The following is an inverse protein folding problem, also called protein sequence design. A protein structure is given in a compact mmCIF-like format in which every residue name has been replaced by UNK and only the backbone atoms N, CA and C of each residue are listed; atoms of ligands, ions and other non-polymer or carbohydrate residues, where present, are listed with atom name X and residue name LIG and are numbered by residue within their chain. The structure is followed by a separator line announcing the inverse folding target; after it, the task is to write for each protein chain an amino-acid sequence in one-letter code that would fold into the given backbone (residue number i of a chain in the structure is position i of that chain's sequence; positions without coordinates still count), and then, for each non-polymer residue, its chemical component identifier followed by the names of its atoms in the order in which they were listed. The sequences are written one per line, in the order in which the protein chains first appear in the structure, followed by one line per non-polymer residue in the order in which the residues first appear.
data_IF_951078624274
#
_entry.id   IF_951078624274
#
_cell.length_a   1.000
_cell.length_b   1.000
_cell.length_c   1.000
_cell.angle_alpha   90.00
_cell.angle_beta   90.00
_cell.angle_gamma   90.00
#
_symmetry.space_group_name_H-M   'P 1'
#
loop_
_entity.id
_entity.type
_entity.pdbx_description
1 polymer ?
#
# COMPACT_ATOMS: atom_id res chain seq x y z
N UNK A 1 9.46 -21.44 19.48
CA UNK A 1 8.36 -22.33 18.98
C UNK A 1 7.50 -22.67 20.43
N UNK A 2 6.04 -21.88 19.94
CA UNK A 2 4.94 -22.63 20.73
C UNK A 2 4.43 -23.93 21.47
N UNK A 3 4.49 -23.97 22.62
CA UNK A 3 3.90 -24.89 23.16
C UNK A 3 3.22 -25.68 22.67
N UNK A 4 2.23 -25.25 21.69
CA UNK A 4 1.56 -25.72 20.95
C UNK A 4 1.39 -26.40 19.64
N UNK A 5 2.22 -25.51 18.93
CA UNK A 5 3.18 -26.03 17.80
C UNK A 5 3.94 -27.32 18.10
N UNK A 6 4.46 -26.90 19.21
CA UNK A 6 5.64 -28.37 19.44
C UNK A 6 4.36 -29.48 19.90
N UNK A 7 3.61 -29.71 20.14
CA UNK A 7 2.27 -30.98 20.20
C UNK A 7 1.79 -31.02 19.46
N UNK A 8 1.46 -30.33 18.40
CA UNK A 8 1.03 -30.80 16.81
C UNK A 8 1.33 -31.82 15.66
N UNK A 9 2.98 -31.23 15.85
CA UNK A 9 3.48 -32.53 15.20
C UNK A 9 3.67 -34.29 15.28
N UNK A 10 3.66 -34.06 16.97
CA UNK A 10 3.65 -35.61 17.17
C UNK A 10 2.02 -36.13 16.95
N UNK A 11 0.75 -35.15 17.42
CA UNK A 11 -0.16 -35.90 17.50
C UNK A 11 -0.58 -36.09 15.32
N UNK A 12 -0.30 -35.12 14.78
CA UNK A 12 -0.51 -35.64 13.32
C UNK A 12 0.23 -36.45 12.67
N UNK A 13 1.59 -36.73 13.07
CA UNK A 13 2.40 -38.45 12.67
C UNK A 13 1.44 -39.36 12.88
N UNK A 14 0.83 -39.60 14.56
CA UNK A 14 0.08 -40.53 14.84
C UNK A 14 -1.10 -40.69 14.31
N UNK A 15 -1.54 -39.56 13.61
CA UNK A 15 -3.27 -39.83 13.35
C UNK A 15 -2.99 -39.99 11.88
N UNK A 16 -1.86 -40.20 10.84
CA UNK A 16 -1.38 -40.24 9.61
C UNK A 16 -1.13 -41.58 9.55
N UNK A 17 -0.64 -42.25 10.25
CA UNK A 17 -0.11 -43.64 11.02
C UNK A 17 -1.27 -44.62 11.33
N UNK A 18 -2.14 -44.01 11.85
CA UNK A 18 -3.57 -45.32 12.18
C UNK A 18 -3.88 -44.72 10.27
N UNK A 19 -4.04 -43.94 10.00
CA UNK A 19 -4.76 -43.56 8.36
C UNK A 19 -4.08 -45.06 7.43
N UNK A 20 -2.39 -44.92 7.65
CA UNK A 20 -1.95 -45.58 6.84
C UNK A 20 -1.97 -47.39 7.38
N UNK A 21 -2.22 -47.39 8.53
CA UNK A 21 -2.49 -48.38 8.54
C UNK A 21 -3.65 -49.23 8.10
N UNK A 22 -5.10 -48.50 8.65
CA UNK A 22 -6.47 -48.50 8.45
C UNK A 22 -6.21 -48.33 6.67
N UNK A 23 -5.96 -47.66 5.71
CA UNK A 23 -6.00 -48.37 3.86
C UNK A 23 -5.39 -49.55 3.75
N UNK A 24 -4.53 -49.78 4.38
CA UNK A 24 -3.94 -51.48 4.05
C UNK A 24 -4.91 -52.32 4.72
N UNK A 25 -5.64 -52.11 5.57
CA UNK A 25 -6.81 -53.15 5.63
C UNK A 25 -8.00 -53.03 4.56
N UNK A 26 -8.17 -54.09 3.37
CA UNK A 26 -9.22 -54.36 2.64
C UNK A 26 -10.59 -54.76 3.50
N UNK A 27 -10.74 -54.79 4.74
CA UNK A 27 -11.96 -55.55 5.51
C UNK A 27 -12.41 -54.09 6.30
N UNK A 28 -13.69 -54.46 6.23
CA UNK A 28 -14.20 -52.84 6.32
C UNK A 28 -14.32 -52.07 5.70
N UNK A 29 -14.73 -51.44 4.22
CA UNK A 29 -14.97 -50.26 3.90
C UNK A 29 -15.13 -48.84 4.00
N UNK A 30 -16.32 -49.44 5.07
CA UNK A 30 -17.31 -48.33 4.99
C UNK A 30 -16.48 -47.63 6.64
N UNK A 31 -15.96 -48.12 7.27
CA UNK A 31 -15.21 -47.50 8.74
C UNK A 31 -14.61 -46.94 8.07
N UNK A 32 -13.39 -47.90 7.23
CA UNK A 32 -12.07 -46.98 6.84
C UNK A 32 -12.09 -45.42 6.28
N UNK A 33 -13.29 -45.53 5.65
CA UNK A 33 -13.62 -44.53 4.66
C UNK A 33 -14.05 -43.29 5.48
N UNK A 34 -15.00 -43.71 6.28
CA UNK A 34 -15.10 -42.65 7.64
C UNK A 34 -14.11 -42.23 8.21
N UNK A 35 -13.42 -43.01 9.34
CA UNK A 35 -11.86 -42.74 9.69
C UNK A 35 -11.22 -41.87 8.90
N UNK A 36 -10.90 -42.46 7.30
CA UNK A 36 -10.14 -42.10 6.47
C UNK A 36 -10.48 -40.12 6.38
N UNK A 37 -11.61 -40.04 6.49
CA UNK A 37 -12.42 -38.33 5.83
C UNK A 37 -12.28 -37.82 7.62
N UNK A 38 -12.63 -38.22 8.92
CA UNK A 38 -12.14 -37.61 10.22
C UNK A 38 -10.81 -37.24 10.01
N UNK A 39 -9.69 -38.29 9.99
CA UNK A 39 -8.32 -38.07 9.96
C UNK A 39 -8.06 -36.99 8.76
N UNK A 40 -8.12 -36.73 8.27
CA UNK A 40 -8.14 -36.21 6.99
C UNK A 40 -8.43 -34.41 7.07
N UNK A 41 -9.83 -34.41 8.22
CA UNK A 41 -10.03 -33.53 8.49
C UNK A 41 -9.32 -32.82 9.71
N UNK A 42 -9.16 -34.35 10.75
CA UNK A 42 -8.37 -33.62 11.48
C UNK A 42 -7.17 -32.73 11.21
N UNK A 43 -6.21 -33.55 10.58
CA UNK A 43 -4.79 -33.06 9.70
C UNK A 43 -5.30 -31.89 9.83
N UNK A 44 -5.89 -31.29 9.02
CA UNK A 44 -6.46 -30.01 8.18
C UNK A 44 -6.78 -28.97 9.68
N UNK A 45 -7.14 -29.11 10.24
CA UNK A 45 -7.40 -28.41 11.22
C UNK A 45 -6.25 -28.02 12.58
N UNK A 46 -5.64 -29.09 12.16
CA UNK A 46 -4.07 -29.18 13.08
C UNK A 46 -3.11 -28.11 12.03
N UNK A 47 -3.04 -28.22 10.95
CA UNK A 47 -2.45 -27.46 9.84
C UNK A 47 -2.99 -25.89 10.61
N UNK A 48 -4.22 -25.45 10.18
CA UNK A 48 -4.65 -24.36 10.50
C UNK A 48 -4.27 -23.80 11.70
N UNK A 49 -4.29 -24.27 12.51
CA UNK A 49 -3.92 -24.13 14.08
C UNK A 49 -2.41 -23.77 13.95
N UNK A 50 -1.59 -24.53 13.41
CA UNK A 50 -0.55 -24.36 12.94
C UNK A 50 -0.33 -23.17 12.61
N UNK A 51 -0.69 -22.04 11.73
CA UNK A 51 -0.75 -20.85 10.75
C UNK A 51 -0.86 -19.93 11.53
N UNK A 52 -1.97 -20.16 12.85
CA UNK A 52 -2.41 -19.17 13.81
C UNK A 52 -0.97 -18.46 14.56
N UNK A 53 -0.94 -17.11 15.00
CA UNK A 53 0.09 -16.90 15.23
C UNK A 53 -0.24 -16.00 17.08
N UNK A 54 -1.49 -15.95 17.40
CA UNK A 54 -1.92 -15.46 18.61
C UNK A 54 -3.10 -16.21 19.36
N UNK A 55 -2.67 -17.56 19.90
CA UNK A 55 -3.11 -18.52 20.35
C UNK A 55 -3.30 -18.63 21.90
N UNK A 56 -3.08 -17.17 22.03
CA UNK A 56 -2.51 -17.09 23.73
C UNK A 56 -3.74 -17.05 24.55
N UNK A 57 -4.81 -16.41 24.40
CA UNK A 57 -5.95 -16.38 24.88
C UNK A 57 -6.65 -18.25 25.48
N UNK A 58 -6.73 -18.83 24.50
CA UNK A 58 -7.14 -20.19 24.73
C UNK A 58 -6.01 -21.35 24.79
N UNK A 59 -4.94 -20.98 25.50
CA UNK A 59 -3.66 -21.67 25.17
C UNK A 59 -3.63 -23.11 25.95
N UNK A 60 -4.84 -22.85 27.29
CA UNK A 60 -4.36 -23.88 27.77
C UNK A 60 -5.72 -24.88 27.75
N UNK A 61 -7.07 -24.71 26.99
CA UNK A 61 -8.02 -25.39 26.74
C UNK A 61 -7.80 -26.01 25.45
N UNK A 62 -6.92 -25.50 24.66
CA UNK A 62 -6.34 -26.59 23.20
C UNK A 62 -5.14 -27.15 23.66
N UNK A 63 -4.51 -26.96 24.60
CA UNK A 63 -3.30 -27.97 25.01
C UNK A 63 -4.03 -29.23 25.66
N UNK A 64 -5.36 -28.83 26.58
CA UNK A 64 -6.19 -30.05 26.98
C UNK A 64 -6.31 -31.09 25.88
N UNK A 65 -7.38 -30.09 24.81
CA UNK A 65 -8.25 -30.97 23.50
C UNK A 65 -7.61 -31.31 23.17
N UNK A 66 -5.82 -31.06 22.60
CA UNK A 66 -4.70 -31.55 21.90
C UNK A 66 -4.27 -32.94 22.87
N UNK A 67 -3.87 -32.65 23.99
CA UNK A 67 -3.54 -33.89 24.91
C UNK A 67 -4.82 -35.09 24.98
N UNK A 68 -5.89 -34.91 24.78
CA UNK A 68 -6.84 -35.72 25.31
C UNK A 68 -6.78 -36.20 23.54
N UNK A 69 -7.05 -35.43 22.36
CA UNK A 69 -7.11 -36.24 21.13
C UNK A 69 -5.53 -37.14 20.82
N UNK A 70 -4.94 -36.62 21.51
CA UNK A 70 -3.27 -37.76 21.30
C UNK A 70 -3.60 -38.62 22.13
N UNK A 71 -3.85 -38.96 23.38
CA UNK A 71 -4.03 -39.82 23.76
C UNK A 71 -5.74 -40.94 23.37
N UNK A 72 -6.31 -40.52 22.78
CA UNK A 72 -7.36 -40.87 22.13
C UNK A 72 -6.55 -41.46 20.54
N UNK A 73 -5.75 -40.87 19.68
CA UNK A 73 -5.43 -41.40 18.60
C UNK A 73 -4.06 -42.92 19.23
N UNK A 74 -3.42 -42.62 20.00
CA UNK A 74 -2.28 -43.50 20.39
C UNK A 74 -3.41 -44.83 21.26
N UNK A 75 -4.78 -44.73 22.04
CA UNK A 75 -5.17 -45.86 22.12
C UNK A 75 -5.78 -46.47 20.42
N UNK A 76 -6.39 -45.78 19.37
CA UNK A 76 -6.28 -46.16 18.20
C UNK A 76 -5.07 -47.12 17.93
N UNK A 77 -4.22 -46.53 17.52
CA UNK A 77 -2.95 -47.26 17.09
C UNK A 77 -2.36 -48.53 17.86
N UNK A 78 -2.44 -48.48 19.36
CA UNK A 78 -2.24 -49.59 20.13
C UNK A 78 -3.11 -50.65 19.86
N UNK A 79 -4.34 -50.32 19.18
CA UNK A 79 -5.73 -51.12 19.02
C UNK A 79 -5.39 -51.97 17.55
N UNK A 80 -4.52 -50.93 17.01
CA UNK A 80 -3.94 -51.57 15.55
C UNK A 80 -3.01 -52.14 15.30
N UNK A 81 -2.03 -52.41 16.54
CA UNK A 81 -0.34 -52.75 16.47
C UNK A 81 -0.70 -54.20 17.05
N UNK A 82 -1.68 -54.11 18.08
CA UNK A 82 -1.96 -55.26 18.70
C UNK A 82 -2.22 -56.21 17.38
N UNK A 83 -2.48 -56.06 16.74
CA UNK A 83 -3.06 -56.94 16.01
C UNK A 83 -2.44 -57.28 14.25
N UNK A 84 -0.67 -57.49 14.49
CA UNK A 84 0.08 -57.88 13.17
C UNK A 84 -0.45 -59.67 13.24
N UNK A 85 -1.30 -59.63 12.27
CA UNK A 85 -1.56 -60.96 12.13
C UNK A 85 -3.33 -61.01 11.42
N UNK A 86 -2.54 -60.68 10.09
CA UNK A 86 -4.07 -59.87 8.75
C UNK A 86 -5.13 -61.35 9.29
N UNK A 87 -5.16 -62.42 9.63
CA UNK A 87 -6.00 -63.30 9.80
C UNK A 87 -6.61 -62.86 10.91
N UNK A 88 -6.24 -62.80 12.03
CA UNK A 88 -7.31 -62.46 13.35
C UNK A 88 -7.80 -60.54 13.01
N UNK A 89 -7.51 -59.84 12.54
CA UNK A 89 -7.83 -58.50 12.33
C UNK A 89 -9.29 -58.81 11.71
N UNK A 90 -9.19 -59.68 10.67
CA UNK A 90 -10.80 -59.86 10.35
C UNK A 90 -11.71 -60.81 10.58
N UNK A 91 -11.07 -61.55 11.66
CA UNK A 91 -11.88 -62.54 12.61
C UNK A 91 -12.63 -61.67 13.59
N UNK A 92 -11.36 -60.57 14.59
CA UNK A 92 -12.08 -60.07 14.98
C UNK A 92 -12.88 -58.51 15.12
N UNK A 93 -12.42 -57.93 13.71
CA UNK A 93 -13.96 -56.99 13.04
C UNK A 93 -14.79 -57.46 13.12
N UNK A 94 -14.99 -58.60 12.79
CA UNK A 94 -16.24 -59.84 12.73
C UNK A 94 -16.71 -60.43 13.95
N UNK A 95 -16.24 -60.07 15.09
CA UNK A 95 -16.83 -60.45 16.31
C UNK A 95 -17.37 -59.39 17.28
N UNK A 96 -18.31 -59.25 16.69
CA UNK A 96 -19.27 -57.59 17.33
C UNK A 96 -18.77 -56.88 18.22
N UNK A 97 -18.28 -57.58 19.39
CA UNK A 97 -17.53 -56.54 20.84
C UNK A 97 -16.30 -55.66 20.13
N UNK A 98 -15.93 -56.28 19.43
CA UNK A 98 -14.71 -55.32 19.22
C UNK A 98 -14.60 -54.41 18.03
N UNK A 99 -15.82 -54.25 16.94
CA UNK A 99 -16.51 -53.79 16.37
C UNK A 99 -16.57 -52.61 17.09
N UNK A 100 -17.95 -52.42 18.31
CA UNK A 100 -18.36 -51.79 19.24
C UNK A 100 -17.04 -50.51 19.68
N UNK A 101 -16.24 -51.73 20.54
CA UNK A 101 -15.16 -50.31 20.98
C UNK A 101 -14.46 -49.74 19.84
N UNK A 102 -14.57 -50.11 18.38
CA UNK A 102 -13.67 -49.08 17.43
C UNK A 102 -14.29 -48.31 16.90
N UNK A 103 -15.92 -48.30 16.31
CA UNK A 103 -16.95 -47.58 16.55
C UNK A 103 -17.14 -46.57 17.81
N UNK A 104 -17.19 -46.94 18.48
CA UNK A 104 -17.07 -45.83 19.99
C UNK A 104 -15.69 -44.96 20.14
N UNK A 105 -14.46 -45.42 19.74
CA UNK A 105 -13.33 -45.09 19.54
C UNK A 105 -13.23 -43.89 18.38
N UNK A 106 -14.05 -44.17 17.32
CA UNK A 106 -14.26 -43.33 16.45
C UNK A 106 -15.06 -42.16 16.37
N UNK A 107 -16.26 -42.87 17.18
CA UNK A 107 -17.36 -41.30 17.30
C UNK A 107 -16.40 -40.33 18.72
N UNK A 108 -15.61 -41.08 19.16
CA UNK A 108 -14.66 -40.39 20.35
C UNK A 108 -13.58 -39.46 19.32
N UNK A 109 -13.15 -40.00 18.77
CA UNK A 109 -11.73 -39.05 18.03
C UNK A 109 -13.05 -37.55 17.24
N UNK A 110 -14.35 -38.15 16.45
CA UNK A 110 -14.55 -37.19 16.08
C UNK A 110 -15.61 -36.20 16.62
N UNK A 111 -15.27 -36.17 17.81
CA UNK A 111 -16.11 -35.83 18.37
C UNK A 111 -15.29 -34.66 19.49
N UNK A 112 -14.24 -35.17 19.39
CA UNK A 112 -12.97 -34.46 19.57
C UNK A 112 -12.54 -33.55 18.72
N UNK A 113 -12.31 -33.72 17.40
CA UNK A 113 -12.38 -33.00 16.12
C UNK A 113 -13.41 -31.62 16.18
N UNK A 114 -14.44 -31.92 16.35
CA UNK A 114 -15.45 -30.99 16.22
C UNK A 114 -15.46 -30.07 17.57
N UNK A 115 -15.14 -30.51 18.78
CA UNK A 115 -14.07 -29.79 19.71
C UNK A 115 -13.83 -29.05 19.31
N UNK A 116 -12.27 -29.45 18.69
CA UNK A 116 -10.96 -28.61 18.25
C UNK A 116 -11.86 -27.58 16.86
N UNK A 117 -12.57 -28.08 16.14
CA UNK A 117 -12.74 -27.31 15.09
C UNK A 117 -13.67 -25.62 15.88
N UNK A 118 -14.84 -25.99 16.56
CA UNK A 118 -14.87 -25.37 17.35
C UNK A 118 -14.64 -24.20 17.88
N UNK A 119 -13.71 -24.39 18.62
CA UNK A 119 -12.68 -23.89 19.10
C UNK A 119 -11.69 -23.19 18.24
N UNK A 120 -11.34 -23.23 17.02
CA UNK A 120 -11.17 -22.40 16.00
C UNK A 120 -11.89 -21.59 15.16
N UNK A 121 -13.16 -21.89 15.67
CA UNK A 121 -14.33 -21.02 14.87
C UNK A 121 -14.69 -19.65 16.23
N UNK A 122 -14.08 -19.97 17.20
CA UNK A 122 -14.64 -19.00 18.65
C UNK A 122 -13.23 -17.88 18.58
N UNK A 123 -12.38 -19.03 18.05
CA UNK A 123 -10.78 -17.93 17.75
C UNK A 123 -10.88 -17.01 16.71
N UNK A 124 -11.15 -17.26 15.64
CA UNK A 124 -11.70 -16.44 14.64
C UNK A 124 -12.70 -15.35 14.65
N UNK A 125 -13.76 -15.72 15.64
CA UNK A 125 -14.82 -14.83 15.88
C UNK A 125 -14.18 -13.95 16.87
N UNK A 126 -13.49 -13.83 17.68
CA UNK A 126 -12.27 -12.98 19.22
C UNK A 126 -11.43 -12.19 18.51
N UNK A 127 -10.80 -12.56 17.27
CA UNK A 127 -9.79 -12.29 16.56
C UNK A 127 -10.66 -10.97 15.91
N UNK A 128 -11.48 -11.48 15.14
CA UNK A 128 -12.22 -10.45 14.26
C UNK A 128 -12.84 -9.15 15.19
N UNK A 129 -12.92 -9.82 16.28
CA UNK A 129 -14.00 -8.40 17.17
C UNK A 129 -12.73 -7.53 17.89
N UNK A 130 -11.34 -8.31 18.09
CA UNK A 130 -10.71 -7.00 18.66
C UNK A 130 -10.65 -6.44 17.66
N UNK A 131 -10.03 -6.60 16.06
CA UNK A 131 -9.86 -6.15 15.04
C UNK A 131 -11.21 -4.73 15.41
N UNK A 132 -12.11 -5.31 15.38
CA UNK A 132 -13.71 -4.53 15.08
C UNK A 132 -13.56 -3.35 15.73
N UNK A 133 -13.14 -3.64 17.11
CA UNK A 133 -12.97 -2.64 18.15
C UNK A 133 -11.63 -1.78 17.80
N UNK A 134 -10.77 -1.71 17.33
CA UNK A 134 -9.73 -1.26 16.62
C UNK A 134 -10.30 -0.12 15.94
N UNK A 135 -11.18 -0.46 15.28
CA UNK A 135 -11.75 0.43 13.96
C UNK A 135 -12.81 1.15 14.45
N UNK A 136 -13.62 0.90 15.51
CA UNK A 136 -14.33 1.51 16.13
C UNK A 136 -13.37 3.06 16.61
N UNK A 137 -12.41 2.73 17.49
CA UNK A 137 -11.57 3.81 18.12
C UNK A 137 -11.14 4.80 17.13
N UNK A 138 -10.38 4.15 15.94
CA UNK A 138 -10.17 4.75 14.50
C UNK A 138 -11.11 6.15 13.92
N UNK A 139 -12.08 4.85 14.27
CA UNK A 139 -13.11 5.90 13.44
C UNK A 139 -13.60 7.41 14.22
N UNK A 140 -13.66 6.92 15.60
CA UNK A 140 -13.99 7.83 16.56
C UNK A 140 -12.97 9.12 16.32
N UNK A 141 -11.56 8.83 16.10
CA UNK A 141 -10.57 9.71 15.71
C UNK A 141 -10.64 10.35 14.48
N UNK A 142 -11.25 9.76 13.59
CA UNK A 142 -11.41 10.47 12.16
C UNK A 142 -12.56 11.12 12.46
N UNK A 143 -14.04 10.63 13.15
CA UNK A 143 -14.81 12.02 13.45
C UNK A 143 -14.18 13.03 13.80
N UNK A 144 -13.33 13.19 14.83
CA UNK A 144 -12.78 14.47 15.89
C UNK A 144 -12.29 14.58 14.59
N UNK A 145 -11.86 14.32 14.14
CA UNK A 145 -10.30 15.26 12.76
C UNK A 145 -11.32 15.92 11.98
N UNK A 146 -12.12 15.00 10.92
CA UNK A 146 -13.18 15.80 10.46
C UNK A 146 -13.71 17.26 10.61
N UNK A 147 -14.25 16.77 12.40
CA UNK A 147 -14.93 18.40 12.59
C UNK A 147 -13.76 19.34 12.77
N UNK A 148 -12.73 19.11 13.31
CA UNK A 148 -11.46 19.97 13.42
C UNK A 148 -11.21 20.46 11.68
N UNK A 149 -10.81 19.61 10.79
CA UNK A 149 -10.85 19.81 9.49
C UNK A 149 -12.18 20.98 8.83
N UNK A 150 -13.66 20.50 9.19
CA UNK A 150 -14.44 21.58 8.96
C UNK A 150 -14.07 23.33 9.45
N UNK A 151 -13.84 23.07 11.17
CA UNK A 151 -13.93 24.32 11.78
C UNK A 151 -12.62 25.04 10.98
N UNK A 152 -11.56 24.37 10.59
CA UNK A 152 -10.17 25.23 10.15
C UNK A 152 -10.78 25.82 8.58
N UNK A 153 -11.82 24.64 7.92
CA UNK A 153 -12.75 25.26 6.34
C UNK A 153 -13.48 26.82 6.57
N UNK A 154 -14.17 26.71 7.84
CA UNK A 154 -14.62 27.85 8.09
C UNK A 154 -14.30 29.20 8.60
N UNK A 155 -12.80 28.76 9.11
CA UNK A 155 -11.81 29.69 9.47
C UNK A 155 -11.01 30.23 8.55
N UNK A 156 -10.72 29.45 6.93
CA UNK A 156 -10.29 30.00 6.05
C UNK A 156 -11.09 30.86 4.86
N UNK A 157 -12.64 30.27 4.81
CA UNK A 157 -13.02 30.80 4.27
C UNK A 157 -13.60 32.03 4.66
N UNK A 158 -13.47 32.33 6.43
CA UNK A 158 -13.45 33.88 7.03
C UNK A 158 -12.70 34.44 6.27
N UNK A 159 -11.21 33.98 6.11
CA UNK A 159 -10.11 35.35 6.23
C UNK A 159 -10.08 34.90 4.09
N UNK A 160 -10.50 34.58 3.95
CA UNK A 160 -10.72 34.42 2.10
C UNK A 160 -11.51 36.15 2.03
N UNK A 161 -12.74 35.66 2.43
CA UNK A 161 -13.54 37.16 2.58
C UNK A 161 -12.62 38.35 3.48
N UNK A 162 -12.00 38.06 3.90
CA UNK A 162 -11.33 39.27 4.31
C UNK A 162 -10.40 40.14 3.92
N UNK A 163 -9.78 38.99 2.51
CA UNK A 163 -9.04 39.26 2.06
C UNK A 163 -9.09 39.77 1.05
N UNK A 164 -10.37 39.12 0.07
CA UNK A 164 -11.16 40.17 -0.82
C UNK A 164 -11.54 41.49 -0.68
N UNK A 165 -11.80 41.72 0.64
CA UNK A 165 -11.98 43.30 1.18
C UNK A 165 -10.96 44.22 1.05
N UNK A 166 -10.00 43.69 1.44
CA UNK A 166 -8.63 44.36 1.44
C UNK A 166 -8.13 44.52 0.25
N UNK A 167 -8.22 43.78 -1.18
CA UNK A 167 -8.13 43.80 -2.13
C UNK A 167 -8.92 44.61 -2.58
N UNK A 168 -10.42 45.19 -2.85
CA UNK A 168 -10.94 45.77 -3.49
C UNK A 168 -10.48 47.58 -3.04
N UNK A 169 -10.29 47.25 -1.29
CA UNK A 169 -9.53 48.73 -0.87
C UNK A 169 -7.72 49.01 -1.33
N UNK A 170 -7.41 47.79 -1.69
CA UNK A 170 -5.86 48.44 -2.67
C UNK A 170 -6.09 48.92 -3.45
N UNK A 171 -7.34 48.51 -4.71
CA UNK A 171 -7.87 49.04 -6.02
C UNK A 171 -7.83 50.28 -5.89
N UNK A 172 -8.75 50.44 -4.89
CA UNK A 172 -9.42 52.30 -4.85
C UNK A 172 -8.19 52.88 -4.35
N UNK A 173 -7.26 52.16 -3.45
CA UNK A 173 -6.28 52.87 -3.32
C UNK A 173 -5.12 53.46 -4.41
N UNK A 174 -5.08 52.40 -5.35
CA UNK A 174 -4.07 52.38 -6.10
C UNK A 174 -4.57 53.42 -7.44
N UNK A 175 -5.83 52.87 -7.41
CA UNK A 175 -6.77 54.03 -8.43
C UNK A 175 -6.09 55.67 -8.27
N UNK A 176 -6.23 55.87 -6.33
CA UNK A 176 -6.24 57.48 -5.62
C UNK A 176 -4.59 57.72 -6.13
N UNK A 177 -3.83 56.81 -6.20
CA UNK A 177 -2.24 57.08 -5.93
C UNK A 177 -1.84 57.25 -8.04
N UNK A 178 -2.43 56.81 -8.67
CA UNK A 178 -2.57 56.89 -10.33
C UNK A 178 -2.81 58.35 -10.22
N UNK A 179 -3.99 59.21 -10.12
CA UNK A 179 -4.41 60.08 -10.11
C UNK A 179 -3.32 61.07 -9.18
N UNK A 180 -3.03 60.86 -7.92
CA UNK A 180 -2.24 61.62 -7.43
C UNK A 180 -0.54 61.82 -8.09
N UNK A 181 -0.17 60.75 -9.20
CA UNK A 181 0.93 60.84 -9.66
C UNK A 181 0.48 61.64 -11.10
N UNK A 182 -0.33 61.40 -11.77
CA UNK A 182 -0.49 62.10 -12.73
C UNK A 182 -0.81 63.38 -12.64
N UNK A 183 -1.20 63.99 -10.99
CA UNK A 183 -1.46 65.70 -10.65
C UNK A 183 0.53 65.80 -10.37
N UNK A 184 0.97 65.46 -9.85
CA UNK A 184 2.56 65.58 -9.86
C UNK A 184 3.10 65.55 -10.98
N UNK A 185 2.77 65.06 -12.10
CA UNK A 185 3.65 64.74 -13.21
C UNK A 185 3.75 66.08 -13.73
N UNK A 186 2.05 66.32 -13.93
CA UNK A 186 1.18 67.92 -14.44
C UNK A 186 2.35 69.11 -13.48
N UNK A 187 2.35 68.70 -12.40
CA UNK A 187 3.34 70.30 -11.79
C UNK A 187 4.57 69.93 -11.45
N UNK A 188 5.06 68.66 -12.29
CA UNK A 188 6.59 68.82 -12.29
C UNK A 188 6.80 69.72 -13.73
N UNK A 189 5.93 69.37 -14.86
CA UNK A 189 6.32 70.28 -16.08
C UNK A 189 6.02 71.01 -15.83
N UNK A 190 5.36 72.11 -14.84
CA UNK A 190 5.25 73.64 -14.98
C UNK A 190 6.11 74.04 -13.76
N UNK A 191 6.81 73.22 -13.28
CA UNK A 191 8.14 73.72 -12.33
C UNK A 191 9.20 73.73 -13.06
N UNK A 192 9.30 72.89 -14.32
CA UNK A 192 10.47 72.50 -15.43
C UNK A 192 9.94 73.92 -16.32
N UNK A 193 9.15 74.07 -16.83
CA UNK A 193 8.49 75.54 -17.30
C UNK A 193 9.00 76.61 -16.94
N UNK A 194 8.57 77.16 -15.52
CA UNK A 194 9.23 77.65 -14.91
C UNK A 194 10.80 77.74 -14.67
N UNK A 195 11.31 76.46 -14.49
CA UNK A 195 12.99 76.80 -14.29
C UNK A 195 13.27 77.42 -15.51
N UNK A 196 13.00 76.90 -16.66
CA UNK A 196 13.76 77.55 -18.08
C UNK A 196 13.24 79.04 -18.29
N UNK A 197 12.14 79.54 -17.77
CA UNK A 197 11.91 80.86 -17.50
C UNK A 197 12.78 81.72 -16.78
N UNK A 198 13.33 81.24 -15.40
CA UNK A 198 14.32 81.39 -14.16
C UNK A 198 15.60 81.79 -14.65
N UNK A 199 15.52 80.32 -15.89
CA UNK A 199 17.39 80.52 -16.19
C UNK A 199 17.32 81.40 -17.23
N UNK A 200 16.39 81.37 -18.29
CA UNK A 200 16.46 82.88 -19.53
C UNK A 200 17.01 84.06 -18.46
N UNK A 201 15.77 84.13 -17.51
CA UNK A 201 16.02 85.38 -16.87
C UNK A 201 17.43 86.04 -16.22
N UNK A 202 18.41 84.68 -15.59
CA UNK A 202 19.31 85.05 -15.40
C UNK A 202 20.51 84.88 -16.15
N UNK A 203 20.34 84.96 -17.41
CA UNK A 203 21.07 85.16 -18.53
C UNK A 203 21.19 86.21 -18.77
N UNK A 204 19.66 87.46 -18.92
CA UNK A 204 19.76 88.16 -18.93
C UNK A 204 20.56 89.22 -18.47
N UNK A 205 20.22 88.97 -16.97
CA UNK A 205 20.90 89.71 -16.13
C UNK A 205 22.56 89.55 -15.73
N UNK A 206 23.03 88.56 -16.51
CA UNK A 206 24.79 88.27 -16.26
C UNK A 206 25.20 88.40 -17.89
N UNK A 207 25.85 89.07 -18.86
CA UNK A 207 26.93 89.40 -19.18
C UNK A 207 28.03 90.64 -18.55
N UNK A 208 28.75 90.45 -17.73
CA UNK A 208 30.39 90.95 -17.97
C UNK A 208 31.08 90.21 -16.94
N UNK A 209 32.23 90.29 -17.36
CA UNK A 209 33.76 89.56 -16.66
C UNK A 209 34.07 88.06 -16.49
N UNK A 210 35.20 88.09 -17.05
CA UNK A 210 36.34 86.57 -16.57
C UNK A 210 37.15 86.44 -15.81
N UNK A 211 37.73 85.51 -15.35
CA UNK A 211 39.00 85.07 -14.81
C UNK A 211 39.25 84.99 -13.40
N UNK A 212 40.02 83.74 -12.96
CA UNK A 212 41.20 83.86 -11.77
C UNK A 212 40.68 82.35 -11.04
N UNK A 213 41.26 81.62 -11.06
CA UNK A 213 41.85 80.30 -9.82
C UNK A 213 42.77 80.77 -8.90
N UNK A 214 43.19 79.79 -7.80
CA UNK A 214 44.06 78.82 -7.83
C UNK A 214 43.21 77.92 -6.72
N UNK A 215 43.80 76.56 -6.91
CA UNK A 215 44.20 75.65 -5.93
C UNK A 215 43.75 75.05 -4.32
N UNK A 216 43.43 74.01 -3.93
CA UNK A 216 43.65 72.94 -3.06
C UNK A 216 43.92 73.17 -1.22
N UNK A 217 43.27 72.00 -0.66
CA UNK A 217 43.26 70.37 -1.16
C UNK A 217 42.01 69.61 -0.30
N UNK A 218 41.89 68.54 -0.35
CA UNK A 218 41.81 67.21 0.48
C UNK A 218 40.93 66.93 1.27
N UNK A 219 40.41 65.78 1.66
CA UNK A 219 39.86 64.54 1.00
C UNK A 219 38.70 63.47 1.98
N UNK A 220 38.58 62.80 0.72
CA UNK A 220 37.91 61.35 2.01
C UNK A 220 36.43 60.58 1.28
N UNK A 221 37.08 59.51 0.30
CA UNK A 221 36.89 58.36 -0.60
C UNK A 221 36.39 57.74 0.75
N UNK A 222 35.64 56.48 0.55
CA UNK A 222 35.10 55.71 -0.68
C UNK A 222 34.10 55.34 -0.67
N UNK A 223 33.47 54.51 -1.39
CA UNK A 223 33.46 53.16 -2.36
C UNK A 223 32.01 53.03 -2.97
N UNK A 224 32.50 52.31 -4.24
CA UNK A 224 31.50 51.31 -4.66
C UNK A 224 30.28 51.98 -5.96
N UNK A 225 30.81 51.94 -7.37
CA UNK A 225 29.77 51.36 -8.44
C UNK A 225 30.20 49.88 -8.73
N UNK A 226 29.65 48.87 -8.78
CA UNK A 226 29.14 48.91 -10.41
C UNK A 226 27.43 48.20 -10.85
N UNK A 227 26.91 49.13 -12.01
CA UNK A 227 26.11 48.57 -13.12
C UNK A 227 25.20 47.55 -12.80
N UNK A 228 24.35 47.50 -13.23
CA UNK A 228 23.38 46.81 -14.58
C UNK A 228 23.32 45.58 -14.10
N UNK A 229 22.45 44.84 -14.99
CA UNK A 229 20.65 45.05 -15.27
C UNK A 229 20.19 43.74 -14.79
N UNK A 230 18.81 44.19 -14.95
CA UNK A 230 17.83 42.87 -14.74
C UNK A 230 17.76 42.06 -15.93
N UNK A 231 18.00 40.90 -16.32
CA UNK A 231 16.93 40.00 -17.41
C UNK A 231 16.14 38.80 -16.71
N UNK A 232 14.93 39.01 -16.93
CA UNK A 232 13.84 38.30 -16.64
C UNK A 232 14.05 36.77 -16.67
N UNK A 233 13.00 36.13 -16.18
CA UNK A 233 13.34 34.49 -16.43
C UNK A 233 13.15 33.68 -17.51
N UNK A 234 13.90 32.74 -17.68
CA UNK A 234 14.35 31.76 -18.52
C UNK A 234 13.41 30.84 -18.32
N UNK A 235 12.53 31.30 -19.34
CA UNK A 235 11.69 30.17 -19.58
C UNK A 235 11.60 28.73 -19.51
N UNK A 236 11.05 28.37 -19.14
CA UNK A 236 10.15 26.65 -18.80
C UNK A 236 10.91 26.16 -20.79
N UNK A 237 11.67 25.04 -20.71
CA UNK A 237 10.96 24.12 -21.78
C UNK A 237 9.70 23.58 -21.60
N UNK A 238 8.81 23.84 -22.44
CA UNK A 238 7.75 22.98 -22.49
C UNK A 238 8.36 21.12 -23.55
N UNK A 239 7.29 20.43 -22.71
CA UNK A 239 7.38 19.13 -23.15
C UNK A 239 7.81 19.13 -24.80
N UNK A 240 8.95 18.06 -25.42
CA UNK A 240 8.40 17.96 -27.07
C UNK A 240 7.15 17.07 -26.71
N UNK A 241 6.32 16.82 -28.37
CA UNK A 241 5.60 15.86 -28.29
C UNK A 241 6.15 14.44 -28.76
N UNK A 242 5.12 13.39 -28.43
CA UNK A 242 4.72 11.90 -28.68
C UNK A 242 5.82 10.87 -29.57
N UNK A 243 6.44 10.23 -28.88
CA UNK A 243 5.89 9.21 -29.76
C UNK A 243 4.76 7.75 -29.40
N UNK A 244 3.73 7.27 -30.35
CA UNK A 244 2.37 6.82 -29.87
C UNK A 244 2.92 5.32 -29.54
N UNK A 245 3.64 4.60 -29.09
CA UNK A 245 3.55 3.28 -29.14
C UNK A 245 3.64 2.32 -28.32
N UNK A 246 4.37 2.84 -27.24
CA UNK A 246 4.84 2.06 -25.68
C UNK A 246 3.37 1.35 -25.06
N UNK A 247 2.24 2.55 -24.94
CA UNK A 247 1.00 2.05 -24.20
C UNK A 247 0.33 2.08 -25.17
N UNK A 248 0.02 1.30 -26.24
CA UNK A 248 -0.13 0.62 -27.14
C UNK A 248 0.02 -1.00 -27.69
N UNK A 249 1.63 -0.96 -27.20
CA UNK A 249 2.43 -2.20 -27.13
C UNK A 249 1.69 -2.96 -26.17
N UNK A 250 1.68 -2.29 -24.80
CA UNK A 250 0.96 -2.96 -23.30
C UNK A 250 0.12 -3.28 -23.67
N UNK A 251 -0.99 -2.60 -24.33
CA UNK A 251 -2.48 -2.95 -24.35
C UNK A 251 -2.79 -4.36 -25.71
N UNK A 252 -1.65 -4.61 -26.51
CA UNK A 252 -1.58 -5.64 -27.17
C UNK A 252 -1.36 -6.84 -26.41
N UNK A 253 -0.03 -7.00 -25.45
CA UNK A 253 -0.06 -7.88 -24.92
C UNK A 253 -0.46 -7.98 -23.50
N UNK A 254 -1.42 -7.90 -23.40
CA UNK A 254 -2.03 -7.86 -22.38
C UNK A 254 -2.46 -8.97 -22.27
N UNK A 255 -3.28 -9.60 -23.04
CA UNK A 255 -3.96 -11.09 -23.02
C UNK A 255 -2.97 -12.31 -22.39
N UNK A 256 -1.87 -11.51 -23.35
CA UNK A 256 -0.92 -12.61 -23.41
C UNK A 256 0.13 -12.84 -22.11
N UNK A 257 0.31 -11.35 -21.66
CA UNK A 257 1.11 -11.41 -20.38
C UNK A 257 0.29 -12.20 -19.03
N UNK A 258 -1.06 -11.81 -19.08
CA UNK A 258 -1.63 -12.03 -18.00
C UNK A 258 -1.75 -13.89 -17.87
N UNK A 259 -1.80 -14.23 -19.74
CA UNK A 259 -2.00 -15.93 -19.40
C UNK A 259 -0.52 -16.52 -19.06
N UNK A 260 0.90 -15.86 -18.84
CA UNK A 260 1.78 -16.25 -19.51
C UNK A 260 2.39 -15.46 -17.41
N UNK A 261 2.32 -14.40 -16.94
CA UNK A 261 3.12 -13.99 -15.71
C UNK A 261 3.08 -14.85 -14.35
N UNK A 262 3.93 -15.10 -13.62
CA UNK A 262 3.78 -15.70 -12.89
C UNK A 262 3.37 -14.80 -11.38
N UNK A 263 2.70 -15.41 -10.49
CA UNK A 263 2.83 -14.33 -9.32
C UNK A 263 3.49 -13.77 -8.41
N UNK A 264 4.98 -14.30 -8.25
CA UNK A 264 6.34 -13.80 -7.77
C UNK A 264 6.31 -12.97 -9.05
N UNK A 265 6.87 -13.16 -10.39
CA UNK A 265 7.37 -11.73 -11.17
C UNK A 265 6.16 -10.93 -10.99
N UNK A 266 4.91 -11.01 -10.59
CA UNK A 266 4.35 -9.63 -10.53
C UNK A 266 4.29 -8.65 -9.78
N UNK A 267 4.94 -9.62 -8.66
CA UNK A 267 4.96 -9.19 -7.33
C UNK A 267 6.50 -8.32 -7.31
N UNK A 268 7.16 -8.78 -8.04
CA UNK A 268 8.42 -8.22 -8.23
C UNK A 268 8.47 -6.82 -8.99
N UNK A 269 7.75 -6.82 -10.08
CA UNK A 269 7.53 -5.75 -11.23
C UNK A 269 6.95 -4.90 -10.43
N UNK A 270 5.34 -5.23 -9.39
CA UNK A 270 4.84 -4.15 -8.74
C UNK A 270 5.99 -3.55 -7.58
N UNK A 271 7.01 -4.12 -7.08
CA UNK A 271 7.83 -3.46 -5.88
C UNK A 271 9.07 -2.91 -6.65
N UNK A 272 9.11 -2.96 -8.08
CA UNK A 272 9.97 -2.00 -9.07
C UNK A 272 9.25 -0.67 -9.36
N UNK A 273 8.24 -1.23 -9.77
CA UNK A 273 7.34 -0.06 -10.43
C UNK A 273 6.66 1.06 -9.76
N UNK A 274 6.67 0.79 -8.10
CA UNK A 274 6.74 1.86 -6.94
C UNK A 274 8.08 2.24 -6.45
N UNK A 275 9.29 1.39 -6.84
CA UNK A 275 10.60 1.66 -6.45
C UNK A 275 10.94 2.99 -7.39
N UNK A 276 10.39 2.87 -8.58
CA UNK A 276 10.65 4.21 -10.29
C UNK A 276 9.34 4.93 -10.18
N UNK A 277 8.67 5.07 -8.45
CA UNK A 277 7.46 6.06 -8.18
C UNK A 277 6.30 6.14 -9.49
N UNK A 278 6.66 4.96 -10.22
CA UNK A 278 5.76 4.81 -11.10
C UNK A 278 4.01 4.29 -10.88
N UNK A 279 4.32 3.55 -9.59
CA UNK A 279 2.87 3.28 -8.75
C UNK A 279 2.79 3.52 -7.88
N UNK A 280 1.90 4.59 -7.11
CA UNK A 280 1.60 5.03 -5.63
C UNK A 280 1.57 3.64 -4.62
N UNK A 281 1.95 4.14 -3.38
CA UNK A 281 2.04 2.96 -2.79
C UNK A 281 0.32 2.64 -2.78
N UNK A 282 -0.73 3.16 -2.43
CA UNK A 282 -2.41 2.75 -2.41
C UNK A 282 -2.60 2.15 -3.77
N UNK A 283 -2.22 2.71 -4.99
CA UNK A 283 -2.32 2.06 -5.84
C UNK A 283 -1.26 0.60 -6.48
N UNK A 284 -0.61 0.53 -6.04
CA UNK A 284 0.19 -0.83 -5.60
C UNK A 284 -0.43 -2.30 -4.65
N UNK A 285 -1.08 -1.81 -3.41
CA UNK A 285 -1.65 -1.93 -2.62
C UNK A 285 -3.13 -2.32 -3.12
N UNK A 286 -3.81 -1.47 -4.08
CA UNK A 286 -5.16 -1.84 -4.49
C UNK A 286 -4.86 -3.33 -5.06
N UNK A 287 -4.07 -3.08 -5.90
CA UNK A 287 -3.61 -4.16 -7.01
C UNK A 287 -3.60 -5.47 -6.54
N UNK A 288 -2.77 -5.70 -5.33
CA UNK A 288 -2.67 -6.61 -4.69
C UNK A 288 -3.48 -7.26 -3.62
N UNK A 289 -4.42 -5.98 -2.72
CA UNK A 289 -5.61 -6.66 -1.98
C UNK A 289 -6.69 -6.90 -2.33
N UNK A 290 -7.23 -5.97 -3.34
CA UNK A 290 -8.13 -6.04 -4.23
C UNK A 290 -8.38 -7.43 -4.72
N UNK A 291 -7.59 -8.63 -5.19
CA UNK A 291 -7.84 -9.48 -6.02
C UNK A 291 -7.36 -10.41 -5.82
N UNK A 292 -7.91 -11.81 -5.89
CA UNK A 292 -7.82 -12.65 -5.35
C UNK A 292 -6.99 -14.22 -6.57
N UNK A 293 -7.45 -13.41 -7.83
CA UNK A 293 -6.88 -14.46 -8.92
C UNK A 293 -6.01 -13.74 -9.62
N UNK A 294 -4.65 -14.57 -9.84
CA UNK A 294 -3.40 -14.51 -10.69
C UNK A 294 -3.65 -13.71 -11.55
N UNK A 295 -4.43 -14.06 -12.68
CA UNK A 295 -4.83 -12.79 -14.09
C UNK A 295 -4.91 -11.83 -13.54
N UNK A 296 -6.17 -11.44 -12.54
CA UNK A 296 -6.93 -10.27 -12.31
C UNK A 296 -5.86 -9.20 -11.97
N UNK A 297 -5.18 -9.90 -10.99
CA UNK A 297 -3.86 -9.19 -10.48
C UNK A 297 -3.12 -8.40 -11.65
N UNK A 298 -2.50 -9.31 -12.54
CA UNK A 298 -1.99 -9.54 -13.91
C UNK A 298 -2.64 -8.04 -15.00
N UNK A 299 -3.97 -8.70 -15.05
CA UNK A 299 -4.79 -7.58 -15.53
C UNK A 299 -4.23 -5.54 -15.27
N UNK A 300 -4.86 -5.76 -13.80
CA UNK A 300 -5.24 -4.77 -13.25
C UNK A 300 -3.49 -3.89 -13.15
N UNK A 301 -2.48 -4.35 -12.82
CA UNK A 301 -1.03 -4.18 -13.17
C UNK A 301 -0.89 -3.29 -14.53
N UNK A 302 -1.35 -3.69 -15.43
CA UNK A 302 -1.07 -3.80 -16.97
C UNK A 302 -1.98 -2.41 -17.36
N UNK A 303 -3.15 -2.33 -16.66
CA UNK A 303 -4.15 -1.33 -16.75
C UNK A 303 -3.92 0.16 -15.83
N UNK A 304 -3.63 -0.09 -15.15
CA UNK A 304 -2.92 0.73 -14.29
C UNK A 304 -1.63 1.70 -14.52
N UNK A 305 -0.63 0.84 -15.27
CA UNK A 305 0.54 1.29 -15.66
C UNK A 305 0.40 2.06 -17.28
N UNK A 306 -0.67 1.16 -18.38
CA UNK A 306 -0.92 2.11 -19.53
C UNK A 306 -1.78 3.26 -19.28
N UNK A 307 -2.94 3.28 -18.18
CA UNK A 307 -3.16 4.37 -17.63
C UNK A 307 -2.37 5.82 -17.05
N UNK A 308 -1.25 5.40 -16.60
CA UNK A 308 -0.40 6.22 -16.46
C UNK A 308 0.58 6.73 -17.51
N UNK A 309 -0.04 6.32 -18.38
CA UNK A 309 0.70 6.44 -19.82
C UNK A 309 2.42 5.84 -20.29
N UNK A 310 2.73 6.69 -21.31
CA UNK A 310 4.21 6.05 -22.01
C UNK A 310 5.56 5.71 -20.99
N UNK A 311 5.44 6.61 -19.79
CA UNK A 311 6.92 6.79 -19.47
C UNK A 311 6.35 5.08 -18.47
N UNK A 312 6.00 5.40 -17.64
CA UNK A 312 5.45 4.19 -16.96
C UNK A 312 5.20 2.78 -17.91
N UNK A 313 5.00 2.57 -18.78
CA UNK A 313 5.11 1.93 -19.74
C UNK A 313 5.98 1.63 -20.23
N UNK A 314 7.07 1.81 -20.41
CA UNK A 314 8.27 2.27 -20.55
C UNK A 314 9.15 1.47 -19.50
N UNK A 315 8.86 1.73 -18.63
CA UNK A 315 9.61 1.80 -17.47
C UNK A 315 8.99 0.00 -17.11
N UNK A 316 8.24 -0.36 -16.90
CA UNK A 316 7.72 -1.58 -17.00
C UNK A 316 8.10 -2.28 -18.03
N UNK A 317 8.32 -2.27 -19.33
CA UNK A 317 8.90 -2.86 -20.42
C UNK A 317 10.23 -3.39 -20.14
N UNK A 318 10.93 -2.31 -19.40
CA UNK A 318 12.57 -2.18 -19.42
C UNK A 318 12.38 -3.24 -18.00
N UNK A 319 11.73 -3.29 -16.97
CA UNK A 319 11.96 -3.54 -16.03
C UNK A 319 11.49 -5.41 -16.08
N UNK A 320 10.51 -5.68 -17.23
CA UNK A 320 10.06 -6.98 -17.57
C UNK A 320 10.63 -7.63 -18.52
N UNK A 321 12.10 -7.13 -19.18
CA UNK A 321 13.07 -7.41 -20.22
C UNK A 321 14.52 -7.89 -19.03
N UNK A 322 14.39 -7.05 -17.74
CA UNK A 322 15.79 -7.51 -17.03
C UNK A 322 14.93 -8.55 -15.82
N UNK A 323 13.77 -8.69 -15.79
CA UNK A 323 13.69 -9.85 -14.76
C UNK A 323 13.07 -11.16 -15.57
N UNK A 324 12.28 -10.91 -16.54
CA UNK A 324 12.15 -12.01 -17.24
C UNK A 324 12.41 -12.35 -19.05
N UNK A 325 13.20 -12.27 -19.45
CA UNK A 325 14.05 -12.47 -21.00
C UNK A 325 13.07 -12.75 -22.12
N UNK A 326 12.94 -14.32 -21.42
CA UNK A 326 11.83 -15.22 -22.19
C UNK A 326 10.97 -15.06 -22.39
N UNK A 327 9.99 -14.20 -21.51
CA UNK A 327 8.91 -13.54 -20.87
C UNK A 327 8.53 -12.46 -22.63
N UNK A 328 9.67 -11.86 -22.04
CA UNK A 328 9.41 -10.39 -22.99
C UNK A 328 9.89 -10.61 -24.34
N UNK A 329 10.63 -11.66 -25.28
CA UNK A 329 10.68 -12.57 -26.12
C UNK A 329 9.39 -12.80 -26.55
N UNK A 330 8.63 -13.86 -25.68
CA UNK A 330 7.05 -14.26 -25.80
C UNK A 330 6.18 -13.78 -25.88
N UNK A 331 6.17 -12.27 -25.58
CA UNK A 331 5.34 -11.00 -25.67
C UNK A 331 6.12 -10.12 -26.85
N UNK A 332 6.88 -10.00 -27.75
CA UNK A 332 7.39 -9.53 -28.44
C UNK A 332 7.90 -8.55 -27.86
N UNK A 333 8.42 -8.39 -27.08
CA UNK A 333 8.69 -6.89 -26.06
C UNK A 333 9.91 -6.67 -26.00
N UNK A 334 10.99 -7.93 -26.55
CA UNK A 334 12.21 -7.77 -26.87
C UNK A 334 13.05 -6.90 -27.57
#
# INVERSE_FOLDING_TARGET
MDLITSAIEPIKFIAETVYELFMKEKSNKEQCQRLAKCVRALVATLDALRCQQDLSAHSTVLQQRLGELRVTLEAAEALMLKREGTSQIKKLLKANKTSDKLDDLFQQLHDEHKQLALLLQVENRETAGATLRKVDIVQDTMDGTAAKVTAVHEQVDSTLQKVHNVDAKMDDSQKQMGALHDKVAKSQETMDSLHEKVEKLIKVASLDASSGGPTNPNPGAPSGVPTNPNPGPAARPADPPLPEDAAAALGAVRSRFVEKASLPLLKQLLDELQTARVLNSEEAESVLEEQSARADRARCLIDTVRKKGRRASETMITHLRDKDPELAQTLGLA
#
